data_IF_280469016245
#
_entry.id   IF_280469016245
#
_cell.length_a   1.000
_cell.length_b   1.000
_cell.length_c   1.000
_cell.angle_alpha   90.00
_cell.angle_beta   90.00
_cell.angle_gamma   90.00
#
_symmetry.space_group_name_H-M   'P 1'
#
loop_
_entity.id
_entity.type
_entity.pdbx_description
1 polymer ?
#
# COMPACT_ATOMS: atom_id res chain seq x y z
N UNK A 1 -11.23 7.34 -0.64
CA UNK A 1 -12.20 7.19 -2.30
C UNK A 1 -13.40 7.43 -1.87
N UNK A 2 -13.32 7.79 -3.63
CA UNK A 2 -15.04 9.04 -4.14
C UNK A 2 -15.13 7.86 -5.16
N UNK A 3 -16.58 7.49 -5.57
CA UNK A 3 -17.06 6.38 -6.29
C UNK A 3 -16.54 6.19 -7.58
N UNK A 4 -15.70 7.26 -7.88
CA UNK A 4 -15.08 7.47 -9.46
C UNK A 4 -13.77 7.62 -9.21
N UNK A 5 -13.03 8.09 -8.18
CA UNK A 5 -11.25 8.61 -8.72
C UNK A 5 -10.94 8.37 -7.23
N UNK A 6 -9.31 8.47 -6.70
CA UNK A 6 -8.74 8.42 -6.05
C UNK A 6 -7.87 9.61 -5.68
N UNK A 7 -7.56 9.78 -4.02
CA UNK A 7 -6.81 11.18 -3.65
C UNK A 7 -5.41 9.69 -2.68
N UNK A 8 -4.21 10.26 -3.36
CA UNK A 8 -3.52 9.80 -2.37
C UNK A 8 -3.10 11.33 -1.60
N UNK A 9 -2.91 11.68 -0.52
CA UNK A 9 -2.39 12.60 0.29
C UNK A 9 -0.35 11.92 1.14
N UNK A 10 0.18 12.67 0.41
CA UNK A 10 1.75 12.08 1.80
C UNK A 10 1.73 13.23 2.08
N UNK A 11 2.32 12.88 3.45
CA UNK A 11 2.19 13.97 4.57
C UNK A 11 3.47 12.95 4.95
N UNK A 12 4.90 14.19 4.90
CA UNK A 12 5.74 13.76 5.18
C UNK A 12 6.56 14.78 6.53
N UNK A 13 7.40 14.33 7.76
CA UNK A 13 7.56 15.39 8.68
C UNK A 13 9.14 14.80 9.51
N UNK A 14 9.40 15.44 9.82
CA UNK A 14 11.01 15.68 10.58
C UNK A 14 11.18 17.30 10.61
N UNK A 15 12.57 17.50 11.02
CA UNK A 15 13.29 18.90 10.82
C UNK A 15 14.65 18.91 9.69
N UNK A 16 14.17 19.79 8.90
CA UNK A 16 15.59 20.28 8.19
C UNK A 16 15.05 20.06 6.61
N UNK A 17 16.04 19.80 5.89
CA UNK A 17 15.43 19.58 4.33
C UNK A 17 16.52 17.85 3.92
N UNK A 18 15.53 17.27 3.38
CA UNK A 18 15.47 15.81 3.17
C UNK A 18 15.00 16.04 1.25
N UNK A 19 15.84 14.40 0.63
CA UNK A 19 15.44 13.97 -0.10
C UNK A 19 14.31 13.50 -0.04
N UNK A 20 13.30 13.61 -0.58
CA UNK A 20 11.95 12.85 -0.86
C UNK A 20 12.21 11.89 -2.25
N UNK A 21 11.09 10.94 -2.41
CA UNK A 21 10.34 10.67 -3.68
C UNK A 21 8.86 9.50 -3.19
N UNK A 22 8.39 10.40 -4.51
CA UNK A 22 6.96 9.48 -4.42
C UNK A 22 7.03 8.63 -5.99
N UNK A 23 6.55 7.58 -5.56
CA UNK A 23 6.83 6.73 -6.22
C UNK A 23 5.55 5.57 -6.86
N UNK A 24 4.42 5.64 -7.88
CA UNK A 24 3.52 4.98 -8.23
C UNK A 24 4.23 3.96 -9.45
N UNK A 25 4.07 2.50 -9.48
CA UNK A 25 4.49 1.70 -10.06
C UNK A 25 3.51 1.42 -10.74
N UNK A 26 3.57 0.81 -12.34
CA UNK A 26 2.50 0.77 -12.77
C UNK A 26 3.05 -0.80 -14.05
N UNK A 27 1.92 -1.71 -14.29
CA UNK A 27 2.04 -2.62 -14.94
C UNK A 27 2.75 -3.02 -16.44
N UNK A 28 3.25 -4.02 -16.42
CA UNK A 28 4.17 -4.13 -17.86
C UNK A 28 3.35 -3.81 -19.15
N UNK A 29 3.81 -3.34 -20.20
CA UNK A 29 3.42 -2.49 -21.34
C UNK A 29 2.68 -1.80 -21.02
N UNK A 30 2.29 -0.67 -20.08
CA UNK A 30 1.55 0.35 -19.56
C UNK A 30 2.53 1.77 -20.17
N UNK A 31 1.98 2.29 -21.02
CA UNK A 31 2.70 4.00 -21.29
C UNK A 31 2.58 4.88 -20.33
N UNK A 32 3.31 5.75 -20.38
CA UNK A 32 3.57 7.04 -18.78
C UNK A 32 3.61 8.05 -19.87
N UNK A 33 3.05 8.99 -19.59
CA UNK A 33 3.33 10.46 -20.57
C UNK A 33 3.81 11.13 -19.09
N UNK A 34 4.27 11.97 -19.07
CA UNK A 34 4.58 13.45 -18.22
C UNK A 34 4.37 14.59 -18.68
N UNK A 35 3.74 15.58 -18.05
CA UNK A 35 3.63 16.71 -18.19
C UNK A 35 3.62 17.84 -16.67
N UNK A 36 4.32 18.02 -16.53
CA UNK A 36 4.88 19.07 -15.51
C UNK A 36 4.31 18.38 -14.09
N UNK A 37 3.58 18.27 -13.74
CA UNK A 37 2.37 17.42 -12.36
C UNK A 37 1.65 16.70 -13.12
N UNK A 38 1.37 16.73 -13.91
CA UNK A 38 0.57 15.30 -14.95
C UNK A 38 0.94 14.05 -15.23
N UNK A 39 0.07 13.07 -15.40
CA UNK A 39 1.32 11.92 -15.98
C UNK A 39 -0.44 11.30 -15.94
N UNK A 40 -0.27 11.15 -17.35
CA UNK A 40 -1.51 10.31 -17.90
C UNK A 40 -0.47 8.55 -18.23
N UNK A 41 -1.00 7.74 -17.79
CA UNK A 41 -1.12 6.05 -18.05
C UNK A 41 -1.97 5.31 -19.17
N UNK A 42 -1.88 5.06 -19.33
CA UNK A 42 -2.46 3.86 -21.12
C UNK A 42 -2.55 2.60 -20.80
N UNK A 43 -3.09 1.57 -20.55
CA UNK A 43 -2.53 0.71 -20.35
C UNK A 43 -3.11 -0.09 -22.12
N UNK A 44 -2.46 -1.25 -21.79
CA UNK A 44 -2.56 -2.11 -23.76
C UNK A 44 -3.76 -2.34 -23.89
N UNK A 45 -4.89 -2.40 -23.19
CA UNK A 45 -6.38 -2.38 -23.29
C UNK A 45 -7.55 -1.32 -23.95
N UNK A 46 -6.54 0.01 -24.09
CA UNK A 46 -6.97 1.21 -24.24
C UNK A 46 -7.58 1.93 -22.76
N UNK A 47 -7.20 1.07 -21.43
CA UNK A 47 -7.55 2.02 -20.12
C UNK A 47 -6.93 3.13 -19.81
N UNK A 48 -6.77 4.40 -19.51
CA UNK A 48 -6.33 5.49 -18.89
C UNK A 48 -6.17 5.63 -17.35
N UNK A 49 -5.33 6.27 -16.65
CA UNK A 49 -5.42 6.52 -15.87
C UNK A 49 -4.60 8.39 -15.54
N UNK A 50 -5.73 8.99 -15.33
CA UNK A 50 -4.95 11.12 -15.38
C UNK A 50 -4.52 10.75 -13.80
N UNK A 51 -3.45 11.42 -13.15
CA UNK A 51 -2.52 11.55 -12.09
C UNK A 51 -2.55 12.91 -12.46
N UNK A 52 -3.00 13.75 -11.75
CA UNK A 52 -2.66 15.42 -11.44
C UNK A 52 -2.23 15.38 -9.78
N UNK A 53 -1.20 15.90 -10.36
CA UNK A 53 -0.50 16.24 -8.78
C UNK A 53 -0.33 17.37 -8.04
N UNK A 54 -0.65 17.99 -7.14
CA UNK A 54 -0.11 19.26 -6.54
C UNK A 54 0.18 19.30 -4.76
N UNK A 55 0.76 20.03 -4.84
CA UNK A 55 1.49 20.98 -4.04
C UNK A 55 3.40 20.29 -4.79
N UNK A 56 4.26 20.53 -3.69
CA UNK A 56 5.76 20.00 -4.39
C UNK A 56 5.90 20.37 -5.17
N UNK A 57 6.23 22.34 -5.41
CA UNK A 57 6.89 22.66 -6.45
C UNK A 57 8.36 22.84 -6.43
N UNK A 58 9.04 21.69 -5.52
CA UNK A 58 10.27 21.17 -5.50
C UNK A 58 10.75 19.54 -6.22
N UNK A 59 9.73 18.87 -6.65
CA UNK A 59 9.48 17.54 -7.20
C UNK A 59 9.53 17.78 -8.32
N UNK A 60 10.51 16.94 -8.59
CA UNK A 60 10.46 16.74 -10.57
C UNK A 60 10.17 15.44 -10.82
N UNK A 61 9.06 15.75 -11.84
CA UNK A 61 8.64 14.05 -12.36
C UNK A 61 9.25 13.65 -13.59
N UNK A 62 9.39 12.69 -13.36
CA UNK A 62 10.37 11.70 -14.43
C UNK A 62 9.50 10.38 -14.27
N UNK A 63 9.24 9.40 -15.29
CA UNK A 63 9.55 8.10 -16.08
C UNK A 63 10.68 7.85 -15.77
N UNK A 64 10.64 6.36 -15.16
CA UNK A 64 11.95 5.23 -15.13
C UNK A 64 10.96 3.81 -15.93
N UNK A 65 11.60 3.34 -16.72
CA UNK A 65 11.10 1.99 -17.24
C UNK A 65 12.77 1.36 -16.82
N UNK A 66 12.66 0.69 -15.69
CA UNK A 66 13.65 -0.24 -14.82
C UNK A 66 14.84 0.51 -14.58
N UNK A 67 15.26 0.83 -13.37
CA UNK A 67 16.24 1.55 -13.18
C UNK A 67 17.93 0.42 -13.52
N UNK A 68 18.41 1.15 -13.15
CA UNK A 68 19.95 0.44 -13.86
C UNK A 68 20.36 -0.71 -12.60
N UNK A 69 19.75 -0.43 -11.59
CA UNK A 69 20.64 -1.12 -10.53
C UNK A 69 18.98 -2.48 -10.55
N UNK A 70 19.91 -3.45 -11.61
CA UNK A 70 18.65 -4.59 -11.52
C UNK A 70 19.10 -5.66 -10.53
N UNK A 71 17.85 -6.01 -9.83
CA UNK A 71 17.82 -6.95 -9.04
C UNK A 71 17.54 -8.04 -8.97
N UNK A 72 17.77 -9.46 -9.00
CA UNK A 72 17.45 -10.90 -9.27
C UNK A 72 15.96 -11.14 -9.05
N UNK A 73 15.41 -12.30 -9.37
CA UNK A 73 14.16 -12.66 -8.78
C UNK A 73 13.84 -12.29 -7.82
N UNK A 74 12.10 -11.61 -7.94
CA UNK A 74 11.51 -11.69 -6.38
C UNK A 74 10.56 -12.87 -6.49
N UNK A 75 10.97 -13.90 -5.55
CA UNK A 75 10.63 -15.07 -4.83
C UNK A 75 10.67 -16.33 -5.01
N UNK A 76 11.07 -17.51 -4.88
CA UNK A 76 10.47 -17.81 -3.75
C UNK A 76 11.15 -18.47 -2.68
N UNK A 77 11.46 -18.80 -1.42
CA UNK A 77 11.95 -19.56 -0.23
C UNK A 77 11.36 -20.96 0.28
N UNK A 78 10.15 -21.12 -1.14
CA UNK A 78 9.65 -22.64 -0.86
C UNK A 78 10.11 -23.40 -1.74
N UNK A 79 11.04 -23.08 -2.59
CA UNK A 79 11.68 -23.79 -3.84
C UNK A 79 13.08 -24.02 -3.23
N UNK A 80 13.53 -25.26 -3.30
CA UNK A 80 14.81 -25.69 -2.38
C UNK A 80 16.09 -25.17 -2.86
N UNK A 81 16.95 -24.58 -2.95
CA UNK A 81 17.80 -23.76 -3.48
C UNK A 81 17.66 -22.68 -4.85
N UNK A 82 18.08 -21.29 -4.52
CA UNK A 82 18.07 -20.12 -5.45
C UNK A 82 16.74 -19.18 -4.89
N UNK A 83 17.48 -17.89 -4.76
CA UNK A 83 18.31 -17.16 -5.13
C UNK A 83 18.72 -15.90 -4.02
N UNK A 84 19.46 -14.83 -3.99
CA UNK A 84 20.06 -14.02 -3.20
C UNK A 84 19.19 -13.09 -3.05
N UNK A 85 18.24 -12.67 -2.31
CA UNK A 85 17.33 -11.64 -2.29
C UNK A 85 17.70 -10.00 -1.98
N UNK A 86 17.40 -9.30 -3.06
CA UNK A 86 18.09 -8.17 -2.98
C UNK A 86 16.77 -7.29 -3.83
N UNK A 87 16.66 -6.05 -3.34
CA UNK A 87 15.41 -5.04 -3.23
C UNK A 87 14.73 -4.94 -4.63
N UNK A 88 14.24 -5.30 -5.47
CA UNK A 88 14.03 -5.04 -6.93
C UNK A 88 13.93 -3.43 -6.77
N UNK A 89 14.50 -2.37 -8.08
CA UNK A 89 14.44 -0.97 -8.02
C UNK A 89 12.92 -0.14 -8.48
N UNK A 90 13.43 0.74 -8.99
CA UNK A 90 12.07 1.50 -9.46
C UNK A 90 11.69 0.61 -10.87
N UNK A 91 10.26 0.47 -11.65
CA UNK A 91 10.20 0.37 -12.53
C UNK A 91 10.57 -0.82 -13.24
N UNK A 92 10.25 -2.24 -11.74
CA UNK A 92 10.21 -3.66 -12.33
C UNK A 92 9.14 -3.66 -11.50
N UNK A 93 8.42 -4.82 -12.69
CA UNK A 93 7.53 -5.69 -11.58
C UNK A 93 7.81 -7.03 -12.12
N UNK A 94 7.31 -7.80 -11.62
CA UNK A 94 7.44 -9.30 -11.20
C UNK A 94 5.70 -9.65 -11.47
N UNK A 95 5.55 -10.50 -12.47
CA UNK A 95 4.36 -11.23 -12.74
C UNK A 95 4.40 -12.83 -11.80
N UNK A 96 3.32 -12.68 -11.20
CA UNK A 96 2.82 -14.02 -10.85
C UNK A 96 1.70 -15.05 -11.82
N UNK A 97 2.33 -16.14 -11.82
CA UNK A 97 0.91 -16.87 -12.25
C UNK A 97 1.08 -17.65 -14.06
N UNK A 98 0.54 -18.89 -14.05
CA UNK A 98 0.04 -19.65 -15.26
C UNK A 98 -0.90 -19.22 -16.55
N UNK A 99 -1.58 -17.34 -16.24
CA UNK A 99 -2.39 -17.06 -16.69
C UNK A 99 -1.68 -15.73 -17.92
N UNK A 100 -0.27 -15.56 -17.88
CA UNK A 100 0.30 -14.49 -18.71
C UNK A 100 1.53 -15.10 -19.67
N UNK A 101 1.50 -14.53 -21.03
CA UNK A 101 2.56 -14.55 -21.54
C UNK A 101 3.97 -14.78 -21.29
N UNK A 102 4.39 -13.93 -20.05
CA UNK A 102 5.34 -13.62 -19.65
C UNK A 102 5.85 -14.61 -18.35
N UNK A 103 7.59 -14.71 -18.28
CA UNK A 103 7.69 -15.60 -17.87
C UNK A 103 7.64 -15.33 -16.18
N UNK A 104 7.50 -16.19 -15.25
CA UNK A 104 6.75 -15.97 -14.23
C UNK A 104 8.20 -16.07 -12.71
N UNK A 105 9.26 -15.92 -13.63
CA UNK A 105 10.36 -16.60 -13.06
C UNK A 105 11.46 -14.93 -12.99
N UNK A 106 10.86 -13.57 -13.63
CA UNK A 106 11.56 -12.71 -13.96
C UNK A 106 10.85 -11.74 -13.68
N UNK A 107 11.61 -10.57 -12.68
CA UNK A 107 11.08 -8.98 -12.93
C UNK A 107 11.62 -8.54 -14.49
N UNK A 108 10.24 -8.06 -14.98
CA UNK A 108 10.84 -7.55 -16.13
C UNK A 108 10.39 -5.70 -16.08
N UNK A 109 10.90 -5.08 -17.01
CA UNK A 109 10.83 -3.68 -16.94
C UNK A 109 9.63 -3.18 -16.64
N UNK A 110 8.78 -2.07 -16.22
CA UNK A 110 7.67 -1.62 -16.35
C UNK A 110 7.78 -0.17 -15.83
N UNK A 111 6.67 0.20 -16.00
CA UNK A 111 7.21 2.23 -16.07
C UNK A 111 6.86 2.45 -14.49
N UNK A 112 7.88 3.16 -13.84
CA UNK A 112 7.14 4.01 -12.77
C UNK A 112 7.54 5.56 -12.90
N UNK A 113 6.15 5.86 -12.57
CA UNK A 113 6.18 7.63 -11.96
C UNK A 113 6.96 8.03 -10.61
N UNK A 114 7.69 8.68 -11.12
CA UNK A 114 8.38 9.14 -9.92
C UNK A 114 8.06 11.03 -9.54
N UNK A 115 8.12 11.50 -8.44
CA UNK A 115 8.46 12.85 -8.26
C UNK A 115 9.33 13.25 -7.36
N UNK A 116 10.52 13.36 -7.71
CA UNK A 116 12.07 13.34 -6.63
C UNK A 116 12.04 14.74 -6.20
N UNK A 117 12.74 15.06 -5.34
CA UNK A 117 13.17 15.93 -5.18
C UNK A 117 13.82 16.41 -3.25
N UNK A 118 14.64 17.45 -3.40
CA UNK A 118 15.20 18.00 -1.90
C UNK A 118 13.96 19.07 -1.64
N UNK A 119 13.12 18.79 0.05
CA UNK A 119 12.11 19.53 0.87
C UNK A 119 11.96 19.36 1.54
N UNK A 120 11.66 20.52 2.58
CA UNK A 120 12.09 20.68 3.97
C UNK A 120 10.87 20.57 4.52
N UNK A 121 11.23 19.74 5.34
CA UNK A 121 9.99 19.43 6.20
C UNK A 121 8.85 20.35 6.91
N UNK A 122 7.95 20.48 7.32
CA UNK A 122 7.05 19.30 7.10
C UNK A 122 6.47 19.75 5.88
N UNK A 123 6.68 18.63 5.12
CA UNK A 123 6.07 18.25 3.42
C UNK A 123 4.85 17.40 3.37
N UNK A 124 3.94 17.94 2.16
CA UNK A 124 2.52 17.45 1.59
C UNK A 124 2.78 17.23 -0.02
N UNK A 125 2.17 16.46 -0.23
CA UNK A 125 1.67 16.21 -1.49
C UNK A 125 0.48 15.47 -1.85
N UNK A 126 -0.46 16.09 -3.05
CA UNK A 126 -1.47 15.63 -3.08
C UNK A 126 -1.58 15.00 -4.22
N UNK A 127 -2.21 13.60 -4.69
CA UNK A 127 -2.47 13.08 -6.08
C UNK A 127 -3.47 12.93 -6.30
N UNK A 128 -4.10 13.32 -7.47
CA UNK A 128 -5.22 12.96 -8.12
C UNK A 128 -5.25 11.95 -8.75
N UNK A 129 -6.02 10.65 -8.30
CA UNK A 129 -5.84 9.81 -9.38
C UNK A 129 -7.45 9.18 -10.31
N UNK A 130 -7.13 9.71 -11.52
CA UNK A 130 -8.99 9.57 -11.99
C UNK A 130 -9.19 8.37 -13.67
N UNK A 131 -9.56 7.13 -13.30
CA UNK A 131 -9.66 5.86 -14.16
C UNK A 131 -9.87 6.43 -15.40
N UNK A 132 -9.97 5.81 -16.62
CA UNK A 132 -11.26 5.97 -17.69
C UNK A 132 -12.32 5.03 -17.13
N UNK A 133 -13.30 5.64 -17.43
CA UNK A 133 -14.93 4.97 -17.41
C UNK A 133 -14.80 4.49 -19.03
N UNK A 134 -15.46 3.35 -19.39
CA UNK A 134 -15.99 2.24 -20.56
C UNK A 134 -14.70 3.06 -21.67
N UNK A 135 -13.62 3.00 -21.04
CA UNK A 135 -12.61 3.62 -21.81
C UNK A 135 -12.45 4.84 -22.34
N UNK A 136 -13.42 5.37 -21.92
CA UNK A 136 -13.67 6.86 -21.99
C UNK A 136 -12.29 7.58 -21.08
N UNK A 137 -11.25 8.63 -21.47
CA UNK A 137 -10.30 8.96 -21.06
C UNK A 137 -11.05 9.80 -20.06
N UNK A 138 -10.67 10.67 -18.99
CA UNK A 138 -11.16 11.10 -18.09
C UNK A 138 -9.89 12.35 -17.24
N UNK A 139 -10.02 12.99 -17.13
CA UNK A 139 -9.28 14.56 -16.47
C UNK A 139 -9.63 15.06 -15.15
N UNK A 140 -8.56 15.04 -14.26
CA UNK A 140 -9.40 15.71 -13.21
C UNK A 140 -9.00 17.17 -13.35
N UNK A 141 -9.88 17.96 -12.83
CA UNK A 141 -9.13 19.78 -12.64
C UNK A 141 -8.99 20.31 -11.47
N UNK A 142 -7.54 20.45 -10.84
CA UNK A 142 -7.92 20.56 -9.10
C UNK A 142 -6.73 21.68 -9.07
N UNK A 143 -7.71 22.64 -8.04
CA UNK A 143 -7.45 23.73 -7.55
C UNK A 143 -7.25 24.02 -6.16
N UNK A 144 -6.01 24.61 -5.64
CA UNK A 144 -5.83 25.42 -4.00
C UNK A 144 -6.78 26.64 -4.26
N UNK A 145 -7.80 26.29 -3.19
CA UNK A 145 -8.89 27.18 -2.49
C UNK A 145 -7.96 27.70 -1.46
N UNK A 146 -6.80 26.84 -0.64
CA UNK A 146 -6.53 27.38 0.53
C UNK A 146 -5.67 26.57 1.10
N UNK A 147 -4.12 27.07 1.38
CA UNK A 147 -2.99 26.29 1.80
C UNK A 147 -2.25 27.33 2.79
N UNK A 148 -2.46 27.34 4.22
CA UNK A 148 -1.78 27.17 5.16
C UNK A 148 -1.26 26.42 6.27
N UNK A 149 -0.35 27.20 7.20
CA UNK A 149 0.08 26.23 7.88
C UNK A 149 -0.43 25.20 8.80
N UNK A 150 -1.67 25.51 9.06
CA UNK A 150 -2.47 24.49 9.88
C UNK A 150 -3.79 23.35 8.58
N UNK A 151 -3.39 24.14 7.60
CA UNK A 151 -4.76 23.20 6.45
C UNK A 151 -4.87 23.62 5.56
N UNK A 152 -5.17 22.88 4.44
CA UNK A 152 -5.07 23.23 3.34
C UNK A 152 -6.90 22.71 2.62
N UNK A 153 -7.18 23.30 1.54
CA UNK A 153 -8.47 23.38 0.99
C UNK A 153 -8.23 22.85 -0.79
N UNK A 154 -8.73 22.18 -1.32
CA UNK A 154 -8.41 21.76 -2.54
C UNK A 154 -9.75 21.19 -3.22
N UNK A 155 -9.87 21.65 -4.44
CA UNK A 155 -11.24 21.60 -5.16
C UNK A 155 -10.55 20.90 -6.11
N UNK A 156 -11.74 19.81 -6.51
CA UNK A 156 -11.31 18.97 -7.35
C UNK A 156 -12.84 18.59 -8.11
N UNK A 157 -12.39 18.85 -9.68
CA UNK A 157 -13.60 18.70 -10.99
C UNK A 157 -12.93 17.31 -11.07
N UNK A 158 -13.95 16.53 -11.70
CA UNK A 158 -13.95 15.06 -12.29
C UNK A 158 -14.65 15.10 -13.74
N UNK A 159 -15.84 15.86 -13.35
CA UNK A 159 -16.55 15.70 -14.43
C UNK A 159 -17.28 17.26 -14.59
N UNK A 160 -17.88 18.03 -15.70
CA UNK A 160 -18.51 19.11 -16.34
C UNK A 160 -18.97 19.28 -15.04
N UNK A 161 -19.60 20.67 -13.84
CA UNK A 161 -20.41 20.72 -13.07
C UNK A 161 -20.29 19.98 -11.74
N UNK A 162 -19.48 18.88 -12.12
CA UNK A 162 -19.59 17.86 -10.16
C UNK A 162 -17.68 18.39 -9.77
N UNK A 163 -18.15 18.96 -8.61
CA UNK A 163 -17.30 19.99 -8.27
C UNK A 163 -16.98 19.32 -6.66
N UNK A 164 -15.96 18.66 -6.16
CA UNK A 164 -15.85 18.13 -5.11
C UNK A 164 -14.62 18.62 -3.99
N UNK A 165 -15.04 19.16 -3.02
CA UNK A 165 -14.06 19.84 -2.10
C UNK A 165 -13.51 18.91 -1.13
N UNK A 166 -12.18 18.93 -1.24
CA UNK A 166 -11.38 18.31 0.01
C UNK A 166 -10.69 19.45 0.82
N UNK A 167 -10.96 19.78 1.86
CA UNK A 167 -10.42 20.36 3.28
C UNK A 167 -9.47 19.01 4.04
N UNK A 168 -8.55 19.58 4.46
CA UNK A 168 -6.94 18.79 5.18
C UNK A 168 -6.87 19.78 6.66
N UNK A 169 -7.33 19.46 7.77
CA UNK A 169 -6.07 19.94 8.96
C UNK A 169 -5.12 18.88 9.02
N UNK A 170 -4.00 20.36 9.26
CA UNK A 170 -2.66 19.88 9.76
C UNK A 170 -2.68 19.66 10.98
N UNK A 171 -3.90 19.69 11.45
CA UNK A 171 -4.09 19.34 12.77
C UNK A 171 -4.69 17.73 13.35
N UNK A 172 -4.95 17.43 12.24
CA UNK A 172 -5.06 15.84 12.28
C UNK A 172 -4.41 14.85 12.07
N UNK A 173 -2.97 15.46 12.36
CA UNK A 173 -1.49 15.15 12.44
C UNK A 173 -1.75 14.31 14.07
N UNK A 174 -2.01 12.77 13.86
CA UNK A 174 -1.77 12.55 15.40
C UNK A 174 -0.50 12.93 15.93
N UNK A 175 -0.28 13.02 16.82
CA UNK A 175 1.17 13.35 17.87
C UNK A 175 1.74 12.57 17.53
N UNK A 176 2.84 12.86 16.76
CA UNK A 176 4.14 11.38 16.22
C UNK A 176 4.92 11.27 16.72
N UNK A 177 4.56 10.89 18.67
CA UNK A 177 5.50 10.33 19.17
C UNK A 177 5.07 8.86 19.64
N UNK A 178 3.95 8.14 18.47
CA UNK A 178 4.40 6.61 18.22
C UNK A 178 4.72 6.39 16.84
N UNK A 179 6.17 5.83 16.95
CA UNK A 179 6.69 5.43 15.95
C UNK A 179 5.78 3.81 15.27
N UNK A 180 5.13 3.95 13.65
CA UNK A 180 4.16 2.75 13.83
C UNK A 180 4.77 1.51 13.71
N UNK A 181 5.78 1.57 12.59
CA UNK A 181 7.23 0.68 12.80
C UNK A 181 8.09 1.14 11.74
N UNK A 182 9.94 0.85 12.15
CA UNK A 182 10.55 0.46 10.88
C UNK A 182 10.37 -0.54 9.71
N UNK A 183 10.29 0.10 8.68
CA UNK A 183 10.10 -0.99 7.38
C UNK A 183 9.85 -2.77 7.87
N UNK A 184 8.28 -3.07 8.03
CA UNK A 184 8.33 -4.04 7.77
C UNK A 184 7.13 -4.76 6.94
N UNK A 185 7.40 -5.59 6.49
CA UNK A 185 6.28 -6.24 5.33
C UNK A 185 5.05 -6.59 5.66
N UNK A 186 4.39 -5.60 6.42
CA UNK A 186 2.80 -5.71 6.83
C UNK A 186 2.17 -4.68 7.14
N UNK A 187 1.02 -4.35 6.86
CA UNK A 187 0.16 -3.25 6.56
C UNK A 187 -1.28 -3.11 8.00
N UNK A 188 -1.42 -2.48 8.27
CA UNK A 188 -2.65 -2.00 9.67
C UNK A 188 -3.49 -1.19 9.07
N UNK A 189 -4.98 -1.62 8.61
CA UNK A 189 -5.83 -0.21 8.69
C UNK A 189 -6.62 -0.54 10.32
N UNK A 190 -6.66 0.87 10.63
CA UNK A 190 -7.32 1.09 11.61
C UNK A 190 -8.82 2.05 11.36
N UNK A 191 -9.96 1.60 11.72
CA UNK A 191 -11.09 2.32 11.94
C UNK A 191 -11.87 2.79 13.18
N UNK A 192 -11.62 4.27 13.52
CA UNK A 192 -12.20 4.81 14.74
C UNK A 192 -11.26 4.43 15.79
N UNK A 193 -10.18 4.38 15.45
CA UNK A 193 -8.83 4.38 16.86
C UNK A 193 -8.52 2.61 16.60
N UNK A 194 -9.32 1.56 16.12
CA UNK A 194 -9.16 0.25 16.47
C UNK A 194 -8.84 -0.70 15.28
N UNK A 195 -7.86 -1.34 15.00
CA UNK A 195 -7.27 -2.36 14.23
C UNK A 195 -8.46 -3.12 13.89
N UNK A 196 -8.54 -2.64 12.41
CA UNK A 196 -10.00 -3.32 11.70
C UNK A 196 -9.16 -4.89 10.43
N UNK A 197 -7.80 -4.48 10.29
CA UNK A 197 -6.98 -5.57 9.23
C UNK A 197 -6.17 -5.41 9.31
N UNK A 198 -5.33 -6.32 9.11
CA UNK A 198 -3.98 -6.43 9.00
C UNK A 198 -3.49 -7.20 7.98
N UNK A 199 -2.94 -7.00 6.95
CA UNK A 199 -2.03 -7.55 6.05
C UNK A 199 -0.83 -7.73 6.47
N UNK A 200 -0.28 -9.52 6.65
CA UNK A 200 0.71 -9.81 6.48
C UNK A 200 1.78 -10.34 5.29
N UNK A 201 3.01 -10.01 4.92
CA UNK A 201 3.53 -10.19 3.46
C UNK A 201 4.75 -11.17 3.97
N UNK A 202 5.07 -12.41 3.69
CA UNK A 202 6.17 -13.16 3.53
C UNK A 202 7.08 -12.68 5.15
N UNK A 203 6.25 -12.64 6.11
CA UNK A 203 6.52 -12.53 8.11
C UNK A 203 6.12 -14.00 8.64
N UNK A 204 7.05 -14.72 9.32
CA UNK A 204 6.86 -15.48 10.58
C UNK A 204 6.44 -14.98 12.17
N UNK A 205 6.47 -13.67 11.83
CA UNK A 205 6.34 -13.11 13.44
C UNK A 205 5.81 -11.57 12.81
N UNK A 206 4.62 -11.33 13.32
CA UNK A 206 3.98 -10.13 12.96
C UNK A 206 3.96 -9.38 15.03
N UNK A 207 4.63 -8.31 15.41
CA UNK A 207 4.42 -7.81 16.48
C UNK A 207 3.82 -6.27 16.29
N UNK A 208 2.39 -5.86 16.97
CA UNK A 208 1.84 -4.90 16.15
C UNK A 208 1.99 -4.10 18.34
N UNK A 209 2.53 -3.17 18.68
CA UNK A 209 2.23 -1.98 19.83
C UNK A 209 1.89 -1.37 19.53
N UNK A 210 0.50 -0.35 20.44
CA UNK A 210 0.16 0.55 20.20
C UNK A 210 -0.07 1.26 21.91
N UNK A 211 -0.53 2.75 22.12
CA UNK A 211 -0.86 3.04 23.58
C UNK A 211 -2.62 1.97 23.88
N UNK A 212 -2.81 1.34 23.23
CA UNK A 212 -4.31 0.53 23.23
C UNK A 212 -3.54 -0.32 23.94
N UNK A 213 -2.24 -1.42 23.40
CA UNK A 213 -1.98 -2.60 23.60
C UNK A 213 -1.17 -3.18 22.48
N UNK A 214 -1.70 -4.55 22.69
CA UNK A 214 0.01 -5.28 21.57
C UNK A 214 -1.07 -6.50 20.81
N UNK A 215 -0.82 -6.84 19.49
CA UNK A 215 -1.42 -7.81 19.00
C UNK A 215 0.06 -8.45 18.65
N UNK A 216 0.19 -10.12 18.51
CA UNK A 216 1.31 -10.77 18.27
C UNK A 216 0.80 -12.13 17.62
N UNK A 217 1.43 -11.94 16.24
CA UNK A 217 1.15 -13.60 15.51
C UNK A 217 2.23 -14.52 15.41
N UNK A 218 2.66 -15.74 15.27
CA UNK A 218 3.47 -16.08 15.24
C UNK A 218 3.11 -17.53 14.43
N UNK A 219 3.81 -18.12 12.73
CA UNK A 219 3.67 -19.03 12.18
C UNK A 219 5.13 -20.04 12.47
N UNK A 220 5.02 -21.04 11.94
CA UNK A 220 5.53 -21.90 11.36
C UNK A 220 6.68 -22.03 10.37
N UNK A 221 6.19 -20.76 9.73
CA UNK A 221 7.04 -20.22 8.50
C UNK A 221 6.48 -19.17 7.99
N UNK A 222 7.14 -18.41 6.91
CA UNK A 222 6.45 -17.08 6.38
C UNK A 222 5.08 -17.52 5.83
N UNK A 223 3.99 -16.23 6.95
CA UNK A 223 3.07 -16.51 5.80
C UNK A 223 2.58 -15.46 5.27
N UNK A 224 1.98 -15.40 4.70
CA UNK A 224 1.28 -14.02 3.52
C UNK A 224 -0.55 -14.48 3.39
N UNK A 225 -1.06 -13.32 4.04
CA UNK A 225 -2.54 -13.27 4.16
C UNK A 225 -3.16 -12.01 4.32
N UNK A 226 -4.42 -12.17 5.24
CA UNK A 226 -4.73 -11.00 5.72
C UNK A 226 -5.42 -11.60 7.39
N UNK A 227 -5.60 -10.51 8.28
CA UNK A 227 -6.06 -10.62 9.49
C UNK A 227 -7.25 -9.99 9.23
N UNK A 228 -8.83 -10.42 9.75
CA UNK A 228 -9.56 -9.53 10.03
C UNK A 228 -10.56 -9.48 11.58
N UNK A 229 -10.75 -7.95 12.04
CA UNK A 229 -11.19 -8.16 12.94
C UNK A 229 -12.78 -8.04 12.70
N UNK A 230 -13.77 -9.14 13.06
CA UNK A 230 -15.36 -9.63 12.92
C UNK A 230 -15.56 -7.94 14.06
N UNK A 231 -17.26 -8.16 13.51
CA UNK A 231 -18.03 -7.09 13.77
C UNK A 231 -18.16 -7.57 15.37
N UNK A 232 -18.54 -8.81 15.55
CA UNK A 232 -18.52 -9.27 17.42
C UNK A 232 -17.23 -9.26 17.80
N UNK A 233 -16.29 -8.53 17.52
CA UNK A 233 -14.71 -8.21 18.14
C UNK A 233 -13.91 -9.52 18.07
N UNK A 234 -14.40 -10.74 17.49
CA UNK A 234 -13.62 -12.12 17.11
C UNK A 234 -12.69 -11.58 15.94
N UNK A 235 -11.99 -12.56 15.22
CA UNK A 235 -10.85 -12.15 14.47
C UNK A 235 -10.99 -13.68 12.93
N UNK A 236 -10.71 -13.10 12.17
CA UNK A 236 -10.61 -13.85 11.19
C UNK A 236 -9.38 -13.88 9.95
N UNK A 237 -8.82 -15.16 9.86
CA UNK A 237 -7.57 -15.07 8.57
C UNK A 237 -7.73 -15.67 7.23
N UNK A 238 -6.93 -15.13 6.15
CA UNK A 238 -7.39 -15.40 5.22
C UNK A 238 -6.33 -15.75 4.34
N UNK A 239 -5.35 -16.78 4.44
CA UNK A 239 -4.66 -17.41 3.53
C UNK A 239 -4.23 -16.65 2.18
N UNK A 240 -3.31 -15.83 1.85
CA UNK A 240 -3.15 -15.60 0.11
C UNK A 240 -3.30 -16.88 -0.60
N UNK A 241 -3.65 -16.96 -1.70
CA UNK A 241 -3.30 -18.40 -2.84
C UNK A 241 -2.67 -18.64 -3.20
N UNK A 242 -1.33 -17.90 -3.28
CA UNK A 242 -0.27 -18.58 -3.19
C UNK A 242 0.62 -18.98 -2.38
N UNK A 243 0.25 -19.65 -0.86
CA UNK A 243 0.57 -20.55 -0.24
C UNK A 243 0.55 -22.19 -0.85
N UNK A 244 1.33 -22.37 -1.51
CA UNK A 244 1.53 -23.92 -1.88
C UNK A 244 1.11 -24.82 -0.89
N UNK A 245 1.41 -24.45 0.43
CA UNK A 245 1.44 -25.19 1.97
C UNK A 245 1.11 -23.89 2.68
N UNK A 246 0.29 -23.69 3.32
CA UNK A 246 -0.30 -22.65 4.06
C UNK A 246 1.03 -22.57 5.39
N UNK A 247 1.64 -22.07 6.21
CA UNK A 247 2.18 -22.09 7.26
C UNK A 247 1.63 -22.08 8.21
N UNK A 248 1.66 -23.30 9.56
CA UNK A 248 0.74 -23.28 10.96
C UNK A 248 0.67 -22.12 11.59
N UNK A 249 -0.22 -21.36 11.90
CA UNK A 249 -0.63 -20.60 12.80
C UNK A 249 -0.30 -21.00 13.94
N UNK A 250 0.95 -20.73 15.09
CA UNK A 250 1.70 -21.55 16.44
C UNK A 250 1.18 -20.68 17.27
N UNK A 251 0.29 -19.47 17.17
CA UNK A 251 -0.05 -17.96 18.36
C UNK A 251 0.03 -16.90 17.31
N UNK A 252 -1.58 -16.58 17.79
CA UNK A 252 -2.21 -15.46 18.19
C UNK A 252 -2.96 -14.88 19.40
N UNK A 253 -2.28 -13.79 19.55
CA UNK A 253 -2.37 -13.08 20.89
C UNK A 253 -2.58 -11.70 20.86
N UNK A 254 -3.72 -11.15 21.58
CA UNK A 254 -4.23 -9.60 21.50
C UNK A 254 -4.40 -9.40 23.16
N UNK A 255 -3.36 -8.32 23.01
CA UNK A 255 -3.52 -7.67 24.40
C UNK A 255 -3.96 -6.71 24.97
N UNK A 256 -4.80 -6.15 25.95
CA UNK A 256 -5.42 -4.57 26.01
C UNK A 256 -5.68 -4.75 27.69
N UNK A 257 -5.45 -3.92 28.34
CA UNK A 257 -5.95 -3.45 29.90
C UNK A 257 -5.28 -4.35 30.83
N UNK A 258 -3.80 -5.02 30.31
CA UNK A 258 -3.13 -5.75 31.42
C UNK A 258 -3.60 -7.54 31.16
N UNK A 259 -4.78 -7.86 30.21
CA UNK A 259 -5.55 -8.99 29.87
C UNK A 259 -4.51 -9.06 28.53
N UNK A 260 -4.84 -10.79 28.34
CA UNK A 260 -4.24 -11.57 27.30
C UNK A 260 -5.59 -12.61 26.73
N UNK A 261 -5.60 -12.24 25.47
CA UNK A 261 -6.74 -13.26 24.93
C UNK A 261 -5.54 -13.80 23.74
N UNK A 262 -5.70 -15.13 23.38
CA UNK A 262 -5.40 -15.83 22.67
C UNK A 262 -6.51 -16.42 21.79
N UNK A 263 -5.80 -17.31 20.62
CA UNK A 263 -6.90 -17.08 19.50
C UNK A 263 -6.29 -18.42 18.31
N UNK A 264 -7.06 -19.46 18.23
CA UNK A 264 -6.93 -20.42 17.31
C UNK A 264 -7.85 -20.58 16.80
N UNK A 265 -7.21 -21.48 14.99
CA UNK A 265 -8.20 -21.37 13.75
C UNK A 265 -9.64 -22.42 13.94
N UNK A 266 -10.42 -21.98 13.60
CA UNK A 266 -11.49 -22.85 13.96
C UNK A 266 -12.01 -24.05 13.67
N UNK A 267 -10.30 -24.32 12.49
CA UNK A 267 -10.61 -25.49 11.91
C UNK A 267 -9.07 -26.31 11.75
N UNK A 268 -8.86 -27.26 10.83
CA UNK A 268 -7.51 -28.11 10.96
C UNK A 268 -6.31 -27.44 10.43
N UNK A 269 -5.50 -27.28 10.70
CA UNK A 269 -4.40 -26.77 9.73
C UNK A 269 -3.19 -27.69 9.35
N UNK A 270 -2.60 -27.44 8.29
CA UNK A 270 -2.50 -26.19 7.51
C UNK A 270 -3.71 -25.35 7.04
N UNK A 271 -4.30 -24.40 7.00
CA UNK A 271 -5.28 -23.67 6.65
C UNK A 271 -5.31 -23.53 5.26
N UNK A 272 -6.58 -23.64 4.52
CA UNK A 272 -6.72 -23.68 2.97
C UNK A 272 -6.43 -22.41 2.65
N UNK A 273 -6.19 -22.32 1.28
CA UNK A 273 -5.92 -21.03 0.62
C UNK A 273 -7.06 -20.34 0.11
N UNK A 274 -6.68 -18.88 0.31
CA UNK A 274 -7.64 -17.88 -0.35
C UNK A 274 -9.25 -18.24 0.52
N UNK A 275 -8.71 -18.87 1.64
CA UNK A 275 -10.39 -19.22 2.11
C UNK A 275 -10.00 -18.98 3.67
N UNK A 276 -11.36 -17.74 4.09
CA UNK A 276 -11.41 -17.07 5.13
C UNK A 276 -11.73 -18.42 6.19
N UNK A 277 -10.96 -17.95 7.47
CA UNK A 277 -11.34 -19.18 8.73
C UNK A 277 -11.28 -17.97 9.86
N UNK A 278 -12.40 -18.32 10.40
CA UNK A 278 -12.88 -17.63 12.21
C UNK A 278 -11.20 -17.86 12.86
N UNK A 279 -10.96 -17.39 13.76
CA UNK A 279 -10.23 -17.60 14.69
C UNK A 279 -11.38 -17.02 15.93
N UNK A 280 -10.87 -18.82 17.15
CA UNK A 280 -11.91 -18.62 17.95
C UNK A 280 -10.97 -18.32 19.19
N UNK A 281 -11.32 -17.72 20.21
CA UNK A 281 -11.12 -17.25 21.99
C UNK A 281 -11.07 -18.65 21.91
N UNK A 282 -9.65 -18.73 22.96
CA UNK A 282 -8.93 -19.86 23.55
C UNK A 282 -8.94 -19.26 24.80
N UNK A 283 -9.97 -19.70 26.03
CA UNK A 283 -9.61 -19.45 27.73
C UNK A 283 -8.15 -19.98 27.83
#
# INVERSE_FOLDING_TARGET
VKDNYWIVLDALYGEGEHQVESNLQFMIGNEVEVDATRARATAPNGATLDLVSIFGAGLKSEVVIGDTNTQDTTFLRQYPKFVDWKLSGRGWVGTFGNNTPIPAVRNQPAPAFLRSGRVKFPFKSVTVMTPSIDKQARQAEVRVLEDSAGKFVVEIETKPGQVDELTWLLADWSDHNEKIADDSGWWVRRVDGAVRRIIVMNQDVVKIASMGGTIEFRFDGAFEGRIDRTADGGWTITPDAYNSVTPKLLGFAVSHGGHAHAYEPAGDQPLEPNTTTPLKLVR
#
